data_IF_910900763907
#
_entry.id   IF_910900763907
#
_cell.length_a   1.000
_cell.length_b   1.000
_cell.length_c   1.000
_cell.angle_alpha   90.00
_cell.angle_beta   90.00
_cell.angle_gamma   90.00
#
_symmetry.space_group_name_H-M   'P 1'
#
loop_
_entity.id
_entity.type
_entity.pdbx_description
1 polymer ?
#
# COMPACT_ATOMS: atom_id res chain seq x y z
N UNK A 1 -15.69 10.56 26.51
CA UNK A 1 -16.49 9.64 27.93
C UNK A 1 -15.59 9.35 28.83
N UNK A 2 -15.57 9.47 30.12
CA UNK A 2 -15.02 9.39 31.26
C UNK A 2 -14.40 7.79 31.07
N UNK A 3 -13.26 6.97 31.37
CA UNK A 3 -12.94 5.65 31.72
C UNK A 3 -13.73 5.34 32.72
N UNK A 4 -14.11 3.69 33.29
CA UNK A 4 -15.07 3.41 34.06
C UNK A 4 -14.24 3.50 35.64
N UNK A 5 -12.64 3.56 35.11
CA UNK A 5 -12.09 3.78 36.80
C UNK A 5 -11.81 4.61 37.07
N UNK A 6 -12.03 5.97 36.45
CA UNK A 6 -11.91 7.41 36.30
C UNK A 6 -13.73 7.77 36.88
N UNK A 7 -14.12 7.22 36.65
CA UNK A 7 -15.50 7.67 37.45
C UNK A 7 -16.14 6.77 38.40
N UNK A 8 -14.86 6.05 39.36
CA UNK A 8 -15.37 5.35 40.39
C UNK A 8 -15.81 6.63 41.86
N UNK A 9 -14.72 7.58 41.57
CA UNK A 9 -14.86 8.84 42.85
C UNK A 9 -15.70 9.75 42.36
N UNK A 10 -16.04 9.88 41.09
CA UNK A 10 -17.50 11.16 41.10
C UNK A 10 -18.65 11.05 41.62
N UNK A 11 -18.78 11.60 42.84
CA UNK A 11 -20.12 11.77 43.61
C UNK A 11 -21.08 12.72 43.34
N UNK A 12 -20.54 13.81 42.29
CA UNK A 12 -21.54 14.53 42.03
C UNK A 12 -23.03 14.41 40.93
N UNK A 13 -24.12 15.12 40.67
CA UNK A 13 -24.51 15.10 40.02
C UNK A 13 -24.27 16.19 38.56
N UNK A 14 -24.81 15.52 37.78
CA UNK A 14 -24.65 15.93 36.06
C UNK A 14 -25.76 16.66 35.68
N UNK A 15 -25.73 17.70 35.32
CA UNK A 15 -27.38 18.16 34.59
C UNK A 15 -26.65 18.17 32.82
N UNK A 16 -27.52 17.81 31.91
CA UNK A 16 -27.23 17.57 31.01
C UNK A 16 -28.35 18.34 29.87
N UNK A 17 -28.10 19.07 29.26
CA UNK A 17 -28.89 19.70 28.13
C UNK A 17 -28.64 19.97 27.00
N UNK A 18 -29.65 18.96 26.08
CA UNK A 18 -29.49 18.05 25.01
C UNK A 18 -29.90 19.64 23.71
N UNK A 19 -28.57 20.14 23.21
CA UNK A 19 -28.87 21.56 22.56
C UNK A 19 -29.03 21.38 20.98
N UNK A 20 -28.57 19.82 20.47
CA UNK A 20 -28.89 19.75 19.05
C UNK A 20 -29.24 17.98 18.77
N UNK A 21 -29.87 17.58 18.37
CA UNK A 21 -30.31 16.47 18.15
C UNK A 21 -29.38 16.09 16.32
N UNK A 22 -28.81 15.02 15.82
CA UNK A 22 -28.74 15.63 14.50
C UNK A 22 -28.91 13.88 14.41
N UNK A 23 -29.58 13.48 12.99
CA UNK A 23 -30.22 11.96 12.61
C UNK A 23 -29.21 12.21 11.00
N UNK A 24 -28.63 10.67 11.03
CA UNK A 24 -28.09 10.58 9.86
C UNK A 24 -29.64 9.57 9.29
N UNK A 25 -29.39 10.11 8.06
CA UNK A 25 -30.79 9.63 7.30
C UNK A 25 -29.65 9.70 5.68
N UNK A 26 -30.14 8.48 5.14
CA UNK A 26 -29.62 7.78 3.70
C UNK A 26 -30.08 9.28 2.59
N UNK A 27 -29.39 9.74 2.00
CA UNK A 27 -29.38 11.09 1.33
C UNK A 27 -30.51 10.59 -0.34
N UNK A 28 -31.04 11.73 -0.32
CA UNK A 28 -31.69 11.42 -1.86
C UNK A 28 -30.54 11.26 -3.21
N UNK A 29 -30.87 10.62 -4.23
CA UNK A 29 -30.04 10.37 -5.21
C UNK A 29 -30.52 11.86 -6.11
N UNK A 30 -30.13 12.86 -5.81
CA UNK A 30 -30.38 14.54 -6.28
C UNK A 30 -28.99 15.18 -7.01
N UNK A 31 -28.86 15.85 -7.40
CA UNK A 31 -27.64 16.87 -8.14
C UNK A 31 -26.85 17.07 -6.90
N UNK A 32 -27.21 17.33 -5.55
CA UNK A 32 -26.43 18.04 -4.23
C UNK A 32 -26.06 16.28 -3.98
N UNK A 33 -26.26 15.54 -3.97
CA UNK A 33 -25.19 14.47 -3.91
C UNK A 33 -24.53 13.80 -4.82
N UNK A 34 -24.86 14.54 -5.98
CA UNK A 34 -24.06 13.88 -7.21
C UNK A 34 -22.60 15.30 -7.00
N UNK A 35 -22.64 16.28 -6.77
CA UNK A 35 -21.54 17.52 -6.83
C UNK A 35 -21.15 16.84 -5.63
N UNK A 36 -21.37 16.40 -4.42
CA UNK A 36 -20.96 16.32 -3.20
C UNK A 36 -20.14 14.92 -3.36
N UNK A 37 -20.63 14.02 -3.87
CA UNK A 37 -19.80 12.93 -4.44
C UNK A 37 -18.64 12.77 -5.27
N UNK A 38 -18.96 13.62 -6.49
CA UNK A 38 -17.98 13.69 -7.47
C UNK A 38 -17.91 15.19 -7.91
N UNK A 39 -17.19 16.46 -7.45
CA UNK A 39 -17.21 17.79 -7.12
C UNK A 39 -16.66 18.19 -8.41
N UNK A 40 -16.19 17.15 -9.35
CA UNK A 40 -15.51 17.53 -10.63
C UNK A 40 -16.30 17.08 -11.73
N UNK A 41 -17.14 15.89 -11.43
CA UNK A 41 -18.27 15.37 -12.49
C UNK A 41 -19.26 16.41 -12.94
N UNK A 42 -19.57 16.76 -14.31
CA UNK A 42 -20.70 17.05 -14.30
C UNK A 42 -22.10 16.37 -14.11
N UNK A 43 -22.56 15.44 -13.36
CA UNK A 43 -23.27 14.80 -13.62
C UNK A 43 -24.79 15.27 -12.81
N UNK A 44 -25.95 14.84 -13.82
CA UNK A 44 -27.25 15.28 -13.80
C UNK A 44 -28.22 14.37 -13.79
N UNK A 45 -27.85 13.18 -13.91
CA UNK A 45 -28.85 12.32 -13.55
C UNK A 45 -28.43 10.69 -12.99
N UNK A 46 -29.95 10.36 -12.33
CA UNK A 46 -29.10 8.77 -11.38
C UNK A 46 -28.49 7.62 -11.99
N UNK A 47 -28.59 7.46 -13.95
CA UNK A 47 -27.95 6.81 -14.42
C UNK A 47 -26.58 7.16 -14.40
N UNK A 48 -26.57 8.61 -14.71
CA UNK A 48 -24.93 8.67 -14.63
C UNK A 48 -23.61 8.65 -13.25
N UNK A 49 -24.88 9.09 -12.36
CA UNK A 49 -24.39 8.71 -11.44
C UNK A 49 -23.50 7.46 -10.94
N UNK A 50 -25.02 6.08 -10.53
CA UNK A 50 -24.60 5.03 -11.06
C UNK A 50 -23.48 4.07 -12.01
N UNK A 51 -23.52 4.95 -13.10
CA UNK A 51 -22.42 4.76 -14.01
C UNK A 51 -20.80 4.98 -13.56
N UNK A 52 -20.84 6.51 -12.67
CA UNK A 52 -19.40 6.84 -12.29
C UNK A 52 -19.43 5.90 -10.77
N UNK A 53 -20.12 5.38 -10.06
CA UNK A 53 -19.45 4.66 -8.88
C UNK A 53 -19.41 3.54 -9.45
N UNK A 54 -20.14 2.85 -10.38
CA UNK A 54 -19.69 1.58 -10.75
C UNK A 54 -17.88 1.24 -11.45
N UNK A 55 -17.87 2.64 -12.14
CA UNK A 55 -16.92 2.89 -12.77
C UNK A 55 -15.52 2.76 -11.64
N UNK A 56 -15.27 4.02 -10.72
CA UNK A 56 -15.09 3.88 -9.35
C UNK A 56 -14.32 2.78 -8.57
N UNK A 57 -16.03 1.74 -8.40
CA UNK A 57 -16.04 0.47 -7.58
C UNK A 57 -14.96 -0.80 -8.68
N UNK A 58 -15.27 -0.46 -9.89
CA UNK A 58 -14.90 -1.73 -10.94
C UNK A 58 -13.17 -1.31 -11.22
N UNK A 59 -12.60 -0.02 -10.42
CA UNK A 59 -11.22 0.76 -10.43
C UNK A 59 -11.34 0.37 -9.43
N UNK A 60 -11.73 0.31 -8.26
CA UNK A 60 -10.80 0.03 -6.75
C UNK A 60 -10.58 -1.36 -6.98
N UNK A 61 -11.44 -2.24 -7.66
CA UNK A 61 -11.58 -3.88 -7.74
C UNK A 61 -10.21 -4.31 -8.43
N UNK A 62 -10.14 -3.72 -9.13
CA UNK A 62 -9.06 -3.65 -10.24
C UNK A 62 -7.31 -3.58 -9.51
N UNK A 63 -7.51 -2.52 -9.08
CA UNK A 63 -6.48 -2.37 -8.51
C UNK A 63 -6.23 -3.58 -7.13
N UNK A 64 -7.06 -3.72 -6.24
CA UNK A 64 -7.20 -4.59 -5.17
C UNK A 64 -6.65 -6.11 -5.50
N UNK A 65 -7.14 -6.58 -6.92
CA UNK A 65 -7.17 -7.55 -7.98
C UNK A 65 -5.59 -7.65 -8.03
N UNK A 66 -5.40 -6.39 -8.71
CA UNK A 66 -3.91 -6.33 -9.71
C UNK A 66 -2.72 -6.85 -8.00
N UNK A 67 -3.03 -6.34 -6.57
CA UNK A 67 -2.17 -5.96 -5.42
C UNK A 67 -2.06 -7.89 -5.30
N UNK A 68 -3.62 -8.33 -5.28
CA UNK A 68 -3.56 -9.70 -4.74
C UNK A 68 -2.54 -10.76 -5.61
N UNK A 69 -2.64 -10.39 -7.28
CA UNK A 69 -1.85 -10.64 -8.17
C UNK A 69 -0.72 -10.97 -8.03
N UNK A 70 0.07 -9.28 -7.33
CA UNK A 70 1.17 -9.33 -7.51
C UNK A 70 1.98 -10.15 -6.85
N UNK A 71 1.25 -10.24 -5.31
CA UNK A 71 1.87 -10.51 -3.97
C UNK A 71 1.48 -12.57 -4.50
N UNK A 72 0.64 -13.14 -4.84
CA UNK A 72 0.78 -14.23 -5.14
C UNK A 72 1.56 -14.79 -6.75
N UNK A 73 1.85 -14.14 -7.40
CA UNK A 73 3.22 -14.17 -8.20
C UNK A 73 4.18 -13.99 -7.77
N UNK A 74 4.36 -12.74 -6.76
CA UNK A 74 5.61 -12.88 -6.30
C UNK A 74 5.79 -14.52 -4.91
N UNK A 75 5.31 -14.75 -4.23
CA UNK A 75 5.06 -15.88 -3.15
C UNK A 75 5.02 -17.08 -4.47
N UNK A 76 4.90 -17.13 -5.42
CA UNK A 76 5.14 -18.76 -6.43
C UNK A 76 6.52 -18.07 -7.22
N UNK A 77 7.00 -17.49 -7.00
CA UNK A 77 8.10 -17.08 -8.17
C UNK A 77 9.09 -17.46 -6.55
N UNK A 78 9.34 -17.15 -5.58
CA UNK A 78 9.57 -17.49 -4.71
C UNK A 78 10.25 -18.82 -4.08
N UNK A 79 8.79 -19.62 -3.79
CA UNK A 79 8.76 -20.97 -4.17
C UNK A 79 9.10 -21.71 -5.22
N UNK A 80 9.30 -21.25 -6.40
CA UNK A 80 9.57 -22.15 -7.61
C UNK A 80 11.13 -21.81 -7.77
N UNK A 81 11.36 -20.74 -7.34
CA UNK A 81 12.75 -20.64 -7.31
C UNK A 81 13.82 -21.45 -6.34
N UNK A 82 14.51 -22.42 -6.84
CA UNK A 82 15.63 -22.78 -5.86
C UNK A 82 16.98 -22.14 -5.95
N UNK A 83 17.03 -21.98 -4.56
CA UNK A 83 18.14 -20.99 -4.12
C UNK A 83 19.19 -22.01 -3.32
N UNK A 84 20.38 -21.99 -3.77
CA UNK A 84 20.87 -23.33 -2.48
C UNK A 84 22.07 -22.07 -1.75
N UNK A 85 21.35 -21.94 -0.71
CA UNK A 85 22.03 -20.36 0.42
C UNK A 85 22.96 -21.37 0.86
N UNK A 86 24.63 -21.53 1.38
CA UNK A 86 25.27 -22.19 1.96
C UNK A 86 25.67 -21.47 3.60
N UNK A 87 24.11 -21.98 4.71
CA UNK A 87 23.47 -21.86 5.80
C UNK A 87 24.29 -21.89 6.52
N UNK A 88 25.46 -22.57 7.27
CA UNK A 88 26.33 -22.47 8.12
C UNK A 88 27.12 -21.03 7.97
N UNK A 89 27.39 -20.94 6.71
CA UNK A 89 28.81 -19.80 6.10
C UNK A 89 27.77 -18.25 6.53
N UNK A 90 26.57 -18.07 6.38
CA UNK A 90 25.47 -17.37 6.59
C UNK A 90 25.00 -17.25 7.94
N UNK A 91 24.44 -18.25 8.86
CA UNK A 91 24.62 -18.03 10.24
C UNK A 91 25.93 -17.05 10.98
N UNK A 92 27.42 -17.69 10.74
CA UNK A 92 28.34 -17.81 11.07
C UNK A 92 28.62 -15.92 10.60
N UNK A 93 28.17 -15.67 9.46
CA UNK A 93 28.55 -14.07 8.68
C UNK A 93 27.78 -13.00 9.64
N UNK A 94 26.35 -13.43 9.89
CA UNK A 94 25.16 -12.88 10.39
C UNK A 94 25.65 -12.36 11.84
N UNK A 95 26.71 -13.56 12.63
CA UNK A 95 26.97 -13.23 14.02
C UNK A 95 28.10 -12.29 14.11
N UNK A 96 29.25 -12.50 12.76
CA UNK A 96 30.16 -11.55 13.07
C UNK A 96 30.02 -10.51 12.51
N UNK A 97 29.12 -10.01 11.84
CA UNK A 97 28.52 -8.84 10.64
C UNK A 97 27.80 -7.80 11.47
N UNK A 98 26.90 -8.77 12.83
CA UNK A 98 26.76 -7.80 13.72
C UNK A 98 27.06 -7.52 15.17
N UNK A 99 28.90 -7.60 15.18
CA UNK A 99 29.26 -7.68 16.51
C UNK A 99 29.21 -8.19 17.31
N UNK A 100 28.66 -9.18 17.40
CA UNK A 100 28.02 -9.93 18.71
C UNK A 100 26.83 -9.43 19.54
N UNK A 101 26.26 -8.11 18.69
CA UNK A 101 25.10 -7.80 19.20
C UNK A 101 23.89 -8.91 19.14
N UNK A 102 23.70 -10.21 18.43
CA UNK A 102 23.07 -11.18 18.09
C UNK A 102 23.88 -12.19 18.70
N UNK A 103 23.14 -12.99 19.46
CA UNK A 103 23.18 -14.34 20.00
C UNK A 103 23.53 -15.02 18.69
N UNK A 104 24.30 -16.32 18.91
CA UNK A 104 24.35 -17.67 18.06
C UNK A 104 22.91 -18.25 18.19
N UNK A 105 22.54 -18.22 19.47
CA UNK A 105 20.93 -18.80 19.70
C UNK A 105 19.89 -18.36 18.94
N UNK A 106 19.59 -16.50 19.25
CA UNK A 106 18.89 -15.26 18.35
C UNK A 106 18.85 -15.85 16.70
N UNK A 107 20.13 -16.42 16.24
CA UNK A 107 20.36 -16.19 15.05
C UNK A 107 19.62 -17.56 14.54
N UNK A 108 19.87 -18.92 15.37
CA UNK A 108 19.69 -19.90 15.19
C UNK A 108 17.98 -19.88 15.06
N UNK A 109 17.37 -19.67 16.01
CA UNK A 109 15.89 -19.20 16.21
C UNK A 109 15.09 -18.53 14.83
N UNK A 110 15.74 -17.95 14.45
CA UNK A 110 15.37 -16.77 13.37
C UNK A 110 15.44 -16.87 11.99
N UNK A 111 16.51 -18.02 11.68
CA UNK A 111 17.16 -18.53 10.58
C UNK A 111 16.45 -18.32 9.38
N UNK A 112 15.12 -19.16 9.49
CA UNK A 112 14.41 -19.25 8.44
C UNK A 112 13.86 -17.76 8.04
N UNK A 113 13.71 -17.06 8.71
CA UNK A 113 13.60 -15.40 8.22
C UNK A 113 14.44 -14.62 7.37
N UNK A 114 15.88 -15.05 8.04
CA UNK A 114 17.05 -14.47 7.62
C UNK A 114 17.20 -15.12 6.02
N UNK A 115 17.18 -16.53 6.07
CA UNK A 115 16.90 -17.00 4.67
C UNK A 115 16.09 -16.54 3.47
N UNK A 116 14.88 -16.57 4.01
CA UNK A 116 13.95 -16.75 3.37
C UNK A 116 14.23 -14.68 2.71
N UNK A 117 14.60 -13.79 3.19
CA UNK A 117 14.51 -12.39 3.39
C UNK A 117 15.31 -12.26 2.54
N UNK A 118 17.17 -13.16 2.66
CA UNK A 118 18.03 -13.57 1.59
C UNK A 118 17.91 -14.17 0.17
N UNK A 119 16.77 -15.28 -0.07
CA UNK A 119 16.81 -15.64 -0.97
C UNK A 119 15.43 -14.68 -1.96
N UNK A 120 14.79 -13.70 -1.42
CA UNK A 120 14.23 -13.03 -2.27
C UNK A 120 14.96 -11.63 -2.80
N UNK A 121 15.55 -11.04 -1.62
CA UNK A 121 16.48 -10.31 -2.21
C UNK A 121 17.73 -10.62 -3.75
N UNK A 122 17.88 -12.35 -3.70
CA UNK A 122 18.50 -12.64 -4.64
C UNK A 122 17.69 -12.98 -5.53
N UNK A 123 16.08 -13.26 -5.42
CA UNK A 123 15.37 -13.19 -6.39
C UNK A 123 15.13 -12.04 -7.41
N UNK A 124 14.79 -10.82 -6.45
CA UNK A 124 14.52 -9.69 -7.04
C UNK A 124 16.09 -8.87 -7.32
N UNK A 125 17.16 -9.26 -7.28
CA UNK A 125 18.68 -8.83 -8.14
C UNK A 125 18.55 -9.81 -8.99
N UNK A 126 18.24 -10.75 -9.13
CA UNK A 126 18.27 -11.76 -10.60
C UNK A 126 17.28 -11.24 -11.73
N UNK A 127 15.92 -11.03 -11.16
CA UNK A 127 14.82 -10.63 -12.19
C UNK A 127 15.17 -8.95 -12.50
N UNK A 128 15.76 -8.15 -11.77
CA UNK A 128 15.88 -6.77 -11.72
C UNK A 128 17.55 -6.57 -13.11
N UNK A 129 18.31 -7.27 -12.71
CA UNK A 129 19.19 -7.49 -13.93
C UNK A 129 19.38 -8.37 -14.93
N UNK A 130 17.72 -9.23 -15.35
CA UNK A 130 17.35 -9.47 -16.55
C UNK A 130 16.84 -8.36 -16.86
N UNK A 131 16.10 -7.57 -16.60
CA UNK A 131 15.23 -6.49 -17.15
C UNK A 131 15.42 -5.24 -15.99
N UNK A 132 15.93 -4.22 -17.17
CA UNK A 132 16.23 -3.12 -16.21
C UNK A 132 14.85 -2.19 -15.63
N UNK A 133 13.94 -2.08 -16.36
CA UNK A 133 12.77 -1.61 -16.01
C UNK A 133 11.73 -2.28 -14.81
N UNK A 134 12.70 -3.19 -14.47
CA UNK A 134 12.23 -3.87 -13.05
C UNK A 134 12.55 -2.77 -11.53
N UNK A 135 13.63 -2.04 -12.03
CA UNK A 135 14.78 -1.49 -10.87
C UNK A 135 14.07 -0.07 -10.56
N UNK A 136 13.66 -0.06 -9.28
CA UNK A 136 13.05 1.13 -8.89
C UNK A 136 14.47 1.73 -8.54
N UNK A 137 14.03 3.48 -8.87
CA UNK A 137 15.26 4.36 -8.61
C UNK A 137 14.84 5.09 -7.61
N UNK A 138 15.79 6.01 -7.60
CA UNK A 138 15.43 7.07 -6.39
C UNK A 138 14.69 8.18 -6.89
N UNK A 139 14.58 8.23 -8.07
CA UNK A 139 13.74 9.21 -9.24
C UNK A 139 12.19 8.84 -9.25
N UNK A 140 11.64 7.34 -9.10
CA UNK A 140 10.82 6.55 -8.77
C UNK A 140 10.48 6.92 -7.46
N UNK A 141 11.35 6.77 -6.57
CA UNK A 141 10.75 7.00 -4.95
C UNK A 141 9.78 8.44 -5.29
N UNK A 142 10.94 9.42 -5.51
CA UNK A 142 10.65 10.67 -5.53
C UNK A 142 9.21 11.29 -6.04
N UNK A 143 9.03 10.65 -7.08
CA UNK A 143 8.26 10.82 -8.05
C UNK A 143 6.78 10.10 -7.30
N UNK A 144 7.04 9.15 -6.58
CA UNK A 144 5.44 8.09 -6.06
C UNK A 144 4.97 9.40 -4.82
N UNK A 145 6.19 9.99 -3.74
CA UNK A 145 6.43 10.50 -2.44
C UNK A 145 5.72 11.86 -3.47
N UNK A 146 6.25 12.45 -4.33
CA UNK A 146 5.26 13.78 -4.60
C UNK A 146 3.71 13.90 -5.41
N UNK A 147 3.59 12.59 -5.53
CA UNK A 147 2.52 12.32 -5.79
C UNK A 147 1.39 12.21 -4.65
N UNK A 148 1.69 11.70 -4.13
CA UNK A 148 1.22 11.03 -2.13
C UNK A 148 0.83 13.08 -2.12
N UNK A 149 1.92 13.52 -1.97
CA UNK A 149 1.52 15.17 -1.17
C UNK A 149 1.08 15.82 -1.98
N UNK A 150 1.16 15.94 -3.18
CA UNK A 150 0.19 16.50 -4.23
C UNK A 150 -0.98 16.13 -4.15
N UNK A 151 -1.37 14.87 -4.09
CA UNK A 151 -2.93 14.71 -3.52
C UNK A 151 -3.20 15.44 -2.40
N UNK A 152 -2.65 15.49 -1.30
CA UNK A 152 -2.98 15.63 0.07
C UNK A 152 -3.24 17.22 0.03
N UNK A 153 -2.10 17.73 -0.69
CA UNK A 153 -2.08 19.47 -0.55
C UNK A 153 -2.94 19.99 -1.27
N UNK A 154 -3.17 19.40 -2.70
CA UNK A 154 -3.71 19.82 -3.35
C UNK A 154 -5.26 18.74 -3.88
N UNK A 155 -6.06 18.32 -3.10
CA UNK A 155 -7.27 17.45 -3.33
C UNK A 155 -8.02 18.35 -4.54
N UNK A 156 -7.97 18.05 -5.66
CA UNK A 156 -9.02 17.87 -6.85
C UNK A 156 -8.16 19.20 -7.84
N UNK A 157 -6.91 19.22 -8.31
CA UNK A 157 -6.11 19.79 -9.03
C UNK A 157 -5.63 18.40 -10.21
N UNK A 158 -5.56 19.38 -11.77
CA UNK A 158 -5.15 17.91 -12.28
C UNK A 158 -4.00 18.03 -12.58
N UNK A 159 -3.23 17.12 -12.59
CA UNK A 159 -1.76 16.58 -12.81
C UNK A 159 -1.05 17.56 -13.78
N UNK A 160 -1.91 18.32 -14.56
CA UNK A 160 -1.50 19.18 -15.05
C UNK A 160 -1.19 20.40 -14.88
N UNK A 161 -1.51 21.21 -13.96
CA UNK A 161 -1.27 22.59 -13.45
C UNK A 161 0.54 22.19 -12.89
N UNK A 162 1.92 22.49 -13.55
CA UNK A 162 3.16 22.49 -13.11
C UNK A 162 3.14 24.07 -12.67
N UNK A 163 2.71 24.28 -11.55
CA UNK A 163 3.35 25.45 -10.39
C UNK A 163 4.57 24.93 -10.48
N UNK A 164 5.71 25.94 -10.98
CA UNK A 164 7.54 25.31 -10.91
C UNK A 164 7.81 25.65 -9.43
N UNK A 165 7.35 26.56 -8.39
CA UNK A 165 7.33 26.88 -6.97
C UNK A 165 6.77 26.04 -6.55
N UNK A 166 5.78 25.40 -6.78
CA UNK A 166 4.98 23.70 -5.73
C UNK A 166 5.83 22.39 -6.24
N UNK A 167 6.42 22.45 -7.48
CA UNK A 167 7.01 21.47 -8.07
C UNK A 167 8.25 21.34 -7.17
N UNK A 168 9.12 22.89 -6.58
CA UNK A 168 10.39 22.89 -6.15
C UNK A 168 10.03 22.28 -4.57
N UNK A 169 9.52 22.72 -4.54
CA UNK A 169 8.84 22.88 -2.73
C UNK A 169 8.44 20.86 -2.59
N UNK A 170 7.81 20.31 -3.70
CA UNK A 170 7.56 18.69 -3.34
C UNK A 170 8.85 18.07 -3.89
N UNK A 171 9.96 18.63 -4.29
CA UNK A 171 11.04 17.76 -4.40
C UNK A 171 11.81 18.61 -2.90
N UNK A 172 12.02 19.60 -2.54
CA UNK A 172 12.17 19.46 -1.27
C UNK A 172 11.67 18.37 -0.11
N UNK A 173 10.46 18.42 0.04
CA UNK A 173 9.84 17.49 0.46
C UNK A 173 9.99 16.13 0.64
N UNK A 174 10.43 15.20 -0.69
CA UNK A 174 10.48 14.06 -1.23
C UNK A 174 11.68 13.91 -1.10
N UNK A 175 12.96 14.53 -1.12
CA UNK A 175 14.40 14.36 -0.58
C UNK A 175 14.19 14.20 0.95
N UNK A 176 13.68 14.90 2.03
CA UNK A 176 13.40 14.96 3.28
C UNK A 176 12.92 13.85 3.71
N UNK A 177 11.43 13.44 3.04
CA UNK A 177 11.02 12.60 3.32
C UNK A 177 12.10 11.14 3.20
N UNK A 178 12.74 11.07 1.97
CA UNK A 178 13.78 9.57 1.81
C UNK A 178 14.90 9.83 2.65
N UNK A 179 15.33 11.03 2.77
CA UNK A 179 16.36 10.63 4.13
C UNK A 179 15.96 10.32 5.49
N UNK A 180 14.95 10.97 5.85
CA UNK A 180 15.00 10.70 7.32
C UNK A 180 13.35 9.45 7.57
N UNK A 181 12.65 9.18 6.73
CA UNK A 181 11.69 7.74 6.80
C UNK A 181 12.15 6.48 5.90
N UNK A 182 13.55 6.07 6.35
CA UNK A 182 14.09 4.83 5.60
C UNK A 182 13.22 4.05 5.84
N UNK A 183 12.41 3.37 6.64
CA UNK A 183 11.26 2.04 6.38
C UNK A 183 10.28 2.45 5.75
N UNK A 184 9.56 3.94 5.55
CA UNK A 184 8.90 3.81 4.86
C UNK A 184 9.04 4.00 3.23
N UNK A 185 9.99 4.57 3.29
CA UNK A 185 11.33 4.72 1.96
C UNK A 185 11.23 3.05 1.20
N UNK A 186 11.51 1.91 1.80
CA UNK A 186 12.09 0.72 2.00
C UNK A 186 10.31 0.06 1.58
N UNK A 187 9.36 0.35 2.32
CA UNK A 187 8.04 0.06 1.49
C UNK A 187 7.33 0.19 0.16
N UNK A 188 7.86 1.87 0.16
CA UNK A 188 7.53 2.20 -1.18
C UNK A 188 8.17 1.35 -2.18
N UNK A 189 8.96 1.18 -2.24
CA UNK A 189 10.40 0.94 -2.97
C UNK A 189 9.53 -0.65 -3.29
N UNK A 190 9.61 -0.92 -1.79
CA UNK A 190 8.97 -2.97 -2.18
C UNK A 190 7.38 -2.54 -2.99
N UNK A 191 6.88 -1.55 -2.45
CA UNK A 191 5.32 -1.78 -3.46
C UNK A 191 5.51 -1.19 -4.76
N UNK A 192 6.43 -0.17 -5.19
CA UNK A 192 7.07 0.16 -6.62
C UNK A 192 6.98 -0.93 -7.65
N UNK A 193 8.12 -2.08 -6.57
CA UNK A 193 8.83 -3.18 -7.30
C UNK A 193 7.92 -4.08 -7.68
N UNK A 194 7.05 -4.70 -6.57
CA UNK A 194 5.58 -5.62 -6.35
C UNK A 194 5.04 -5.03 -7.82
N UNK A 195 4.43 -3.57 -7.69
CA UNK A 195 3.66 -3.21 -9.08
C UNK A 195 4.35 -3.44 -10.46
N UNK A 196 5.46 -2.85 -10.57
CA UNK A 196 6.63 -3.19 -11.95
C UNK A 196 6.88 -4.99 -12.42
N UNK A 197 6.71 -5.86 -11.19
CA UNK A 197 6.66 -7.43 -11.50
C UNK A 197 5.48 -7.73 -11.69
N UNK A 198 4.39 -7.13 -10.93
CA UNK A 198 2.76 -7.67 -11.74
C UNK A 198 2.71 -7.46 -13.51
N UNK A 199 2.71 -6.03 -13.36
CA UNK A 199 2.65 -5.75 -15.02
C UNK A 199 3.62 -6.45 -15.48
N UNK A 200 4.83 -6.66 -15.86
CA UNK A 200 5.69 -7.79 -16.59
C UNK A 200 5.16 -9.08 -16.57
N UNK A 201 4.94 -9.54 -15.65
CA UNK A 201 4.15 -10.58 -15.55
C UNK A 201 3.12 -11.11 -16.32
N UNK A 202 2.62 -10.20 -16.06
CA UNK A 202 0.76 -9.73 -17.04
C UNK A 202 0.92 -10.06 -18.38
N UNK A 203 2.43 -9.32 -18.79
CA UNK A 203 2.77 -9.21 -20.07
C UNK A 203 3.25 -10.21 -21.08
N UNK A 204 4.28 -10.60 -19.64
CA UNK A 204 4.73 -11.95 -20.40
C UNK A 204 4.55 -13.59 -20.23
N UNK A 205 3.31 -13.78 -18.99
CA UNK A 205 2.92 -15.22 -18.93
C UNK A 205 1.58 -15.36 -19.48
N UNK A 206 0.59 -16.16 -20.22
CA UNK A 206 -0.61 -16.50 -20.34
C UNK A 206 -1.53 -16.56 -18.61
N UNK A 207 -2.53 -15.64 -18.52
CA UNK A 207 -3.19 -15.48 -17.35
C UNK A 207 -4.57 -16.30 -17.27
N UNK A 208 -4.82 -17.00 -15.89
CA UNK A 208 -5.87 -17.82 -15.54
C UNK A 208 -7.04 -16.66 -14.99
N UNK A 209 -7.29 -15.76 -15.80
CA UNK A 209 -8.53 -14.96 -15.00
C UNK A 209 -9.70 -15.66 -14.59
N UNK A 210 -10.49 -15.46 -13.36
CA UNK A 210 -11.28 -16.45 -12.87
C UNK A 210 -12.03 -15.00 -12.47
N UNK A 211 -13.76 -14.97 -13.01
CA UNK A 211 -14.42 -14.40 -12.61
C UNK A 211 -15.05 -14.91 -11.20
N UNK A 212 -14.86 -14.19 -10.12
CA UNK A 212 -15.60 -14.47 -8.95
C UNK A 212 -16.71 -13.33 -8.51
N UNK A 213 -17.08 -13.94 -6.92
CA UNK A 213 -18.81 -12.77 -6.78
C UNK A 213 -16.99 -11.97 -5.71
N UNK A 214 -18.01 -10.70 -5.20
CA UNK A 214 -17.60 -10.00 -4.15
C UNK A 214 -17.12 -11.20 -3.15
N UNK A 215 -18.01 -11.87 -2.27
CA UNK A 215 -17.60 -12.21 -1.09
C UNK A 215 -16.43 -13.14 -1.16
N UNK A 216 -16.00 -14.53 -2.45
CA UNK A 216 -15.03 -14.91 -2.93
C UNK A 216 -13.91 -14.66 -2.80
N UNK A 217 -14.11 -12.64 -3.44
CA UNK A 217 -12.67 -12.09 -3.53
C UNK A 217 -11.98 -11.78 -2.54
N UNK A 218 -13.20 -11.31 -1.36
CA UNK A 218 -12.86 -10.77 -0.40
C UNK A 218 -12.27 -11.97 0.85
N UNK A 219 -12.66 -13.49 0.69
CA UNK A 219 -11.93 -14.33 1.03
C UNK A 219 -10.77 -14.60 0.58
N UNK A 220 -10.35 -14.37 -0.24
CA UNK A 220 -9.04 -14.10 -1.20
C UNK A 220 -8.05 -13.58 -0.38
N UNK A 221 -8.50 -12.24 -0.51
CA UNK A 221 -7.80 -11.46 0.15
C UNK A 221 -7.46 -11.45 1.56
N UNK A 222 -8.37 -11.75 2.46
CA UNK A 222 -7.95 -12.39 3.52
C UNK A 222 -6.75 -13.33 4.02
N UNK A 223 -6.96 -14.50 3.14
CA UNK A 223 -5.75 -15.97 3.32
C UNK A 223 -4.39 -14.97 3.02
N UNK A 224 -4.78 -14.08 2.32
CA UNK A 224 -3.16 -13.26 1.95
C UNK A 224 -2.85 -12.21 3.08
N UNK A 225 -3.30 -11.43 3.67
CA UNK A 225 -3.55 -10.47 4.73
C UNK A 225 -3.46 -11.11 5.92
N UNK A 226 -3.37 -12.26 6.51
CA UNK A 226 -3.87 -12.88 8.02
C UNK A 226 -2.19 -13.46 7.83
#
# INVERSE_FOLDING_TARGET
GIEKDQAKDITSDFQFEITKIERNVPAELDEELFKAAFPKDDIRTEEEFREKVREEISKAFRMESDRLFARNAMDRLFEDTDVNLPDEFLKKWLFTSNEGKVSMEEIEKNYDGYRRAMKMEMTDNALTKKNENLRVTDEDLKAEIKNYFKGYFLPGQSQEEDDPAMNEQLEQIANNYLEKNKDETRRIHDELFSRRIASFLKEEMPLDEKEVTYDEFMEEIRKVTG
#
